data_IF_393630826202
#
_entry.id   IF_393630826202
#
_cell.length_a   1.000
_cell.length_b   1.000
_cell.length_c   1.000
_cell.angle_alpha   90.00
_cell.angle_beta   90.00
_cell.angle_gamma   90.00
#
_symmetry.space_group_name_H-M   'P 1'
#
loop_
_entity.id
_entity.type
_entity.pdbx_description
1 polymer ?
#
# COMPACT_ATOMS: atom_id res chain seq x y z
N UNK A 1 -20.12 -5.64 -1.13
CA UNK A 1 -19.67 -4.87 0.11
C UNK A 1 -20.85 -3.27 0.56
N UNK A 2 -21.11 -2.64 -0.67
CA UNK A 2 -21.81 -1.81 -0.37
C UNK A 2 -23.64 -2.32 -0.22
N UNK A 3 -23.97 -3.56 -1.14
CA UNK A 3 -25.32 -4.12 -1.11
C UNK A 3 -25.32 -4.23 0.49
N UNK A 4 -24.34 -5.22 0.64
CA UNK A 4 -24.32 -6.13 2.17
C UNK A 4 -24.08 -4.98 3.55
N UNK A 5 -23.42 -4.11 3.38
CA UNK A 5 -23.50 -2.71 4.44
C UNK A 5 -25.05 -2.32 4.56
N UNK A 6 -25.30 -2.24 3.56
CA UNK A 6 -27.75 -0.88 3.36
C UNK A 6 -27.69 -2.61 3.99
N UNK A 7 -27.81 -3.38 4.04
CA UNK A 7 -28.79 -4.90 3.97
C UNK A 7 -28.61 -4.51 6.02
N UNK A 8 -26.76 -4.68 5.97
CA UNK A 8 -26.71 -4.25 7.81
C UNK A 8 -27.27 -3.58 8.83
N UNK A 9 -27.36 -2.16 7.78
CA UNK A 9 -27.94 -1.29 8.44
C UNK A 9 -29.50 -0.87 8.47
N UNK A 10 -30.46 -1.93 7.73
CA UNK A 10 -31.20 -1.46 7.08
C UNK A 10 -32.09 -2.40 6.91
N UNK A 11 -31.57 -3.76 6.90
CA UNK A 11 -32.59 -4.99 6.77
C UNK A 11 -32.92 -5.27 8.60
N UNK A 12 -33.86 -6.73 8.29
CA UNK A 12 -35.00 -7.12 9.52
C UNK A 12 -34.07 -7.23 11.11
N UNK A 13 -32.39 -7.73 10.45
CA UNK A 13 -31.46 -7.52 11.67
C UNK A 13 -30.22 -7.08 11.85
N UNK A 14 -30.67 -6.05 11.40
CA UNK A 14 -29.62 -4.22 11.60
C UNK A 14 -29.04 -4.13 12.51
N UNK A 15 -27.91 -3.43 12.72
CA UNK A 15 -26.97 -3.71 13.45
C UNK A 15 -26.56 -2.46 13.54
N UNK A 16 -26.05 -1.57 15.12
CA UNK A 16 -25.78 -0.43 15.09
C UNK A 16 -24.06 0.23 14.21
N UNK A 17 -23.58 -0.83 14.34
CA UNK A 17 -22.04 -0.30 14.09
C UNK A 17 -21.74 -1.50 13.20
N UNK A 18 -20.79 -1.15 12.09
CA UNK A 18 -19.68 -2.45 11.54
C UNK A 18 -18.19 -2.01 11.79
N UNK A 19 -17.64 -3.06 11.99
CA UNK A 19 -16.22 -3.64 11.73
C UNK A 19 -16.28 -3.91 10.77
N UNK A 20 -15.25 -3.74 9.66
CA UNK A 20 -14.74 -4.33 8.56
C UNK A 20 -14.10 -3.51 7.59
N UNK A 21 -14.19 -4.26 6.14
CA UNK A 21 -13.34 -3.91 5.23
C UNK A 21 -12.34 -4.00 5.65
N UNK A 22 -11.37 -4.02 4.40
CA UNK A 22 -10.40 -4.67 4.32
C UNK A 22 -9.49 -3.54 3.36
N UNK A 23 -10.54 -3.67 2.24
CA UNK A 23 -9.52 -2.84 0.66
C UNK A 23 -9.57 -1.86 0.97
N UNK A 24 -8.73 -0.53 0.72
CA UNK A 24 -9.69 1.28 0.52
C UNK A 24 -10.62 0.85 -0.71
N UNK A 25 -10.80 -0.03 -1.53
CA UNK A 25 -11.62 0.17 -2.38
C UNK A 25 -12.85 -0.04 -2.13
N UNK A 26 -13.06 -1.25 -0.88
CA UNK A 26 -14.08 -1.71 -0.22
C UNK A 26 -14.48 -0.51 0.68
N UNK A 27 -14.09 0.01 1.71
CA UNK A 27 -14.20 1.14 1.98
C UNK A 27 -14.77 1.82 1.81
N UNK A 28 -14.01 2.65 0.46
CA UNK A 28 -14.82 4.02 -0.59
C UNK A 28 -16.04 3.24 -1.04
N UNK A 29 -16.37 2.22 -1.34
CA UNK A 29 -17.82 1.73 -2.07
C UNK A 29 -18.74 1.82 -0.50
N UNK A 30 -18.31 1.07 0.76
CA UNK A 30 -19.41 1.11 1.56
C UNK A 30 -19.46 2.67 1.82
N UNK A 31 -18.60 3.79 2.05
CA UNK A 31 -18.49 4.94 2.48
C UNK A 31 -19.95 5.72 2.14
N UNK A 32 -20.55 6.26 0.84
CA UNK A 32 -21.52 6.61 0.62
C UNK A 32 -23.13 6.16 1.64
N UNK A 33 -22.73 4.66 1.98
CA UNK A 33 -23.65 3.90 2.44
C UNK A 33 -24.06 4.49 3.85
N UNK A 34 -22.73 4.18 4.20
CA UNK A 34 -22.92 4.03 5.96
C UNK A 34 -23.41 6.08 6.27
N UNK A 35 -23.03 6.72 5.29
CA UNK A 35 -23.65 8.62 5.48
C UNK A 35 -24.70 8.60 5.19
N UNK A 36 -25.61 7.78 3.91
CA UNK A 36 -26.61 8.11 3.46
C UNK A 36 -27.66 7.44 4.84
N UNK A 37 -27.60 6.19 5.38
CA UNK A 37 -27.80 5.41 5.77
C UNK A 37 -27.61 6.35 7.34
N UNK A 38 -26.44 6.64 7.70
CA UNK A 38 -26.14 7.44 9.50
C UNK A 38 -25.60 6.18 9.95
N UNK A 39 -25.44 5.01 9.18
CA UNK A 39 -24.45 3.87 10.11
C UNK A 39 -23.07 4.72 10.69
N UNK A 40 -22.01 3.86 11.53
CA UNK A 40 -21.11 3.63 11.85
C UNK A 40 -20.38 2.52 11.18
N UNK A 41 -19.27 3.48 10.78
CA UNK A 41 -18.16 1.94 10.13
C UNK A 41 -16.77 2.24 11.44
N UNK A 42 -16.12 1.38 11.76
CA UNK A 42 -15.11 1.04 12.28
C UNK A 42 -13.75 0.37 11.14
N UNK A 43 -12.71 0.88 10.53
CA UNK A 43 -12.20 0.99 9.41
C UNK A 43 -10.63 0.01 10.13
N UNK A 44 -10.32 -1.03 10.36
CA UNK A 44 -9.36 -1.16 11.00
C UNK A 44 -7.71 -1.24 10.16
N UNK A 45 -7.81 -1.26 9.40
CA UNK A 45 -6.55 -1.57 8.30
C UNK A 45 -6.17 -0.26 8.01
N UNK A 46 -4.45 -0.47 7.71
CA UNK A 46 -4.22 1.06 7.15
C UNK A 46 -4.33 1.45 5.97
N UNK A 47 -4.43 2.52 5.82
CA UNK A 47 -4.84 3.41 4.42
C UNK A 47 -4.10 4.56 4.00
N UNK A 48 -4.40 4.80 3.19
CA UNK A 48 -3.66 5.82 2.32
C UNK A 48 -4.00 7.22 3.21
N UNK A 49 -4.69 7.38 4.06
CA UNK A 49 -5.74 9.07 4.45
C UNK A 49 -6.28 9.54 3.11
N UNK A 50 -5.79 11.16 3.25
CA UNK A 50 -6.76 11.52 1.99
C UNK A 50 -8.34 11.25 1.90
N UNK A 51 -8.74 10.99 3.31
CA UNK A 51 -10.52 10.68 3.30
C UNK A 51 -10.80 10.80 4.63
N UNK A 52 -11.99 11.58 4.66
CA UNK A 52 -12.44 11.73 5.85
C UNK A 52 -14.12 11.59 5.96
N UNK A 53 -14.71 11.15 6.93
CA UNK A 53 -15.93 11.24 7.17
C UNK A 53 -16.47 11.03 8.64
N UNK A 54 -17.60 11.50 9.06
CA UNK A 54 -18.31 11.50 10.49
C UNK A 54 -18.56 10.61 10.77
N UNK A 55 -19.00 9.20 9.68
CA UNK A 55 -19.51 7.81 9.87
C UNK A 55 -18.59 6.62 10.10
N UNK A 56 -17.03 7.52 9.51
CA UNK A 56 -16.18 6.11 9.48
C UNK A 56 -15.36 6.70 10.57
N UNK A 57 -14.61 5.78 11.29
CA UNK A 57 -13.60 6.17 12.73
C UNK A 57 -12.12 5.06 11.79
N UNK A 58 -11.55 5.53 11.31
CA UNK A 58 -10.30 4.93 10.61
C UNK A 58 -9.37 4.44 11.74
N UNK A 59 -9.16 3.85 12.35
CA UNK A 59 -8.45 2.66 13.22
C UNK A 59 -7.00 2.67 13.08
N UNK A 60 -7.18 1.72 11.55
CA UNK A 60 -5.10 1.87 11.35
C UNK A 60 -4.43 2.98 10.51
N UNK A 61 -3.69 2.23 10.44
CA UNK A 61 -2.35 3.21 10.29
C UNK A 61 -2.56 4.29 8.82
N UNK A 62 -2.57 5.46 9.27
CA UNK A 62 -2.09 6.38 8.21
C UNK A 62 -0.80 6.34 7.34
N UNK A 63 -0.41 7.14 6.21
CA UNK A 63 1.13 7.14 5.85
C UNK A 63 2.06 7.75 6.98
N UNK A 64 1.60 8.71 7.34
CA UNK A 64 2.46 9.87 8.36
C UNK A 64 2.92 9.06 9.71
N UNK A 65 2.02 7.73 9.70
CA UNK A 65 2.06 6.82 10.88
C UNK A 65 2.96 5.43 10.34
N UNK A 66 3.24 4.85 9.36
CA UNK A 66 3.69 3.40 8.69
C UNK A 66 4.36 3.88 7.30
N UNK A 67 3.95 4.46 6.57
CA UNK A 67 4.57 4.81 5.31
C UNK A 67 6.02 5.56 5.38
N UNK A 68 6.08 6.53 5.94
CA UNK A 68 7.14 8.01 5.74
C UNK A 68 8.05 7.79 6.85
N UNK A 69 7.67 6.89 8.58
CA UNK A 69 8.51 6.48 9.55
C UNK A 69 9.39 5.50 8.57
N UNK A 70 8.86 4.32 7.99
CA UNK A 70 9.92 3.71 7.70
C UNK A 70 10.72 4.11 6.60
N UNK A 71 10.34 4.52 6.06
CA UNK A 71 11.20 5.61 4.73
C UNK A 71 12.08 7.03 5.13
N UNK A 72 12.23 7.24 6.57
CA UNK A 72 12.99 7.80 7.40
C UNK A 72 13.79 7.35 7.93
N UNK A 73 13.46 6.35 8.17
CA UNK A 73 14.64 4.86 8.63
C UNK A 73 15.38 4.36 7.63
N UNK A 74 14.86 3.81 6.51
CA UNK A 74 15.85 3.50 5.56
C UNK A 74 16.68 4.62 4.78
N UNK A 75 16.73 6.11 4.69
CA UNK A 75 17.29 6.94 4.05
C UNK A 75 17.97 7.25 5.05
N UNK A 76 17.95 7.33 6.65
CA UNK A 76 19.25 7.36 7.67
C UNK A 76 19.95 5.95 7.68
N UNK A 77 19.67 5.13 7.18
CA UNK A 77 20.56 3.77 6.93
C UNK A 77 21.38 3.71 5.49
N UNK A 78 20.77 5.27 4.86
CA UNK A 78 22.05 5.79 3.77
C UNK A 78 20.93 4.83 2.31
N UNK A 79 19.81 4.30 2.28
CA UNK A 79 19.10 4.94 0.86
C UNK A 79 18.83 5.79 0.09
N UNK A 80 19.28 5.59 -0.99
CA UNK A 80 19.25 6.97 -2.16
C UNK A 80 18.39 6.66 -3.18
N UNK A 81 18.05 5.56 -3.50
CA UNK A 81 17.09 4.71 -4.32
C UNK A 81 16.05 3.78 -3.77
N UNK A 82 15.09 3.96 -4.85
CA UNK A 82 13.73 3.29 -3.69
C UNK A 82 12.90 3.13 -5.12
N UNK A 83 12.68 2.04 -5.33
CA UNK A 83 11.69 1.12 -6.09
C UNK A 83 10.24 0.87 -5.29
N UNK A 84 9.00 1.22 -5.71
CA UNK A 84 7.77 1.84 -5.22
C UNK A 84 6.76 0.81 -6.17
N UNK A 85 6.60 -0.58 -5.65
CA UNK A 85 5.96 -1.81 -6.32
C UNK A 85 4.79 -1.97 -5.72
N UNK A 86 3.22 -1.84 -5.97
CA UNK A 86 2.49 -1.79 -5.36
C UNK A 86 1.22 -2.75 -6.55
N UNK A 87 0.18 -2.96 -5.67
CA UNK A 87 -0.90 -3.36 -6.52
C UNK A 87 -1.94 -2.46 -7.00
N UNK A 88 -2.24 -2.57 -8.44
CA UNK A 88 -2.79 -1.10 -9.14
C UNK A 88 -4.50 -1.41 -8.64
N UNK A 89 -4.54 -0.42 -7.24
CA UNK A 89 -5.72 0.14 -6.68
C UNK A 89 -5.44 1.30 -6.15
N UNK A 90 -6.53 2.13 -5.38
CA UNK A 90 -6.18 3.38 -4.92
C UNK A 90 -5.23 3.40 -3.56
N UNK A 91 -5.01 2.34 -2.67
CA UNK A 91 -3.98 2.14 -1.27
C UNK A 91 -2.61 2.57 -1.96
N UNK A 92 -2.24 1.20 -2.30
CA UNK A 92 -1.00 1.73 -3.04
C UNK A 92 -0.71 2.83 -4.03
N UNK A 93 -1.49 3.26 -5.20
CA UNK A 93 -1.34 4.61 -5.80
C UNK A 93 -1.16 6.21 -5.03
N UNK A 94 -1.85 5.71 -4.51
CA UNK A 94 -1.67 6.85 -3.15
C UNK A 94 -0.94 7.01 -2.47
N UNK A 95 -0.60 5.74 -1.67
CA UNK A 95 0.38 5.58 -0.64
C UNK A 95 1.53 6.15 -1.65
N UNK A 96 2.06 5.32 -2.58
CA UNK A 96 2.98 5.51 -3.54
C UNK A 96 3.44 6.94 -3.95
N UNK A 97 2.39 7.81 -4.57
CA UNK A 97 2.33 8.78 -4.98
C UNK A 97 2.64 9.69 -3.36
N UNK A 98 2.30 9.89 -2.27
CA UNK A 98 2.55 10.40 -1.36
C UNK A 98 4.15 10.29 -1.29
N UNK A 99 4.76 8.98 -0.58
CA UNK A 99 5.99 8.66 -0.67
C UNK A 99 7.02 8.95 -1.84
N UNK A 100 6.20 9.24 -3.36
CA UNK A 100 7.08 9.77 -4.12
C UNK A 100 7.65 11.04 -4.00
N UNK A 101 6.07 11.78 -3.46
CA UNK A 101 6.11 13.85 -3.46
C UNK A 101 7.68 13.79 -2.22
N UNK A 102 6.96 13.07 -0.79
CA UNK A 102 8.27 12.85 0.19
C UNK A 102 9.34 12.99 0.22
N UNK A 103 9.53 12.07 -0.92
CA UNK A 103 10.99 11.65 -1.45
C UNK A 103 11.84 12.87 -2.17
N UNK A 104 10.75 13.09 -2.67
CA UNK A 104 11.31 14.38 -3.91
C UNK A 104 11.34 15.67 -2.89
N UNK A 105 10.97 15.46 -1.81
CA UNK A 105 10.70 17.14 -0.73
C UNK A 105 12.46 16.64 -0.13
N UNK A 106 12.40 15.64 0.19
CA UNK A 106 13.97 15.40 0.68
C UNK A 106 15.13 15.12 -0.37
N UNK A 107 15.22 15.59 -1.38
CA UNK A 107 15.96 15.67 -2.50
C UNK A 107 16.20 14.88 -3.23
N UNK A 108 15.67 13.52 -3.06
CA UNK A 108 15.91 12.68 -4.29
C UNK A 108 15.22 12.78 -5.27
N UNK A 109 16.30 12.41 -6.35
CA UNK A 109 16.17 12.67 -8.17
C UNK A 109 15.03 11.97 -8.48
N UNK A 110 14.40 12.07 -9.58
CA UNK A 110 13.19 11.21 -10.32
C UNK A 110 14.14 10.00 -10.81
N UNK A 111 15.40 10.40 -11.70
CA UNK A 111 16.00 9.23 -11.76
C UNK A 111 15.88 8.03 -10.80
N UNK A 112 15.97 8.54 -9.46
CA UNK A 112 16.26 7.54 -8.26
C UNK A 112 14.92 6.86 -7.49
N UNK A 113 13.60 7.01 -8.07
CA UNK A 113 12.43 6.74 -7.74
C UNK A 113 12.10 5.60 -9.33
N UNK A 114 11.94 4.23 -8.68
CA UNK A 114 11.03 3.87 -9.51
C UNK A 114 9.74 3.35 -8.86
N UNK A 115 8.55 3.71 -10.02
CA UNK A 115 7.38 2.94 -9.63
C UNK A 115 6.71 2.06 -10.88
N UNK A 116 5.93 0.53 -10.00
CA UNK A 116 5.46 -0.11 -10.97
C UNK A 116 4.31 -0.63 -9.91
N UNK A 117 2.99 -0.91 -11.00
CA UNK A 117 1.64 -1.12 -10.44
C UNK A 117 1.42 -2.72 -11.51
N UNK A 118 1.01 -3.69 -10.67
CA UNK A 118 0.72 -4.85 -10.78
C UNK A 118 -0.98 -5.22 -10.66
N UNK A 119 -1.87 -6.19 -11.61
CA UNK A 119 -2.97 -6.62 -10.97
C UNK A 119 -3.35 -7.68 -9.71
N UNK A 120 -4.25 -7.33 -8.87
CA UNK A 120 -4.72 -8.23 -8.14
C UNK A 120 -3.80 -9.70 -8.45
N UNK A 121 -3.38 -10.61 -7.87
CA UNK A 121 -3.04 -12.02 -8.23
C UNK A 121 -1.95 -12.29 -8.90
N UNK A 122 -1.28 -10.90 -9.54
CA UNK A 122 -0.40 -11.29 -10.37
C UNK A 122 0.78 -12.24 -9.82
N UNK A 123 1.33 -13.19 -10.92
CA UNK A 123 2.22 -13.95 -10.93
C UNK A 123 3.92 -14.04 -11.58
N UNK A 124 3.74 -13.32 -12.78
CA UNK A 124 4.72 -13.16 -13.26
C UNK A 124 5.71 -12.02 -13.10
N UNK A 125 6.45 -12.59 -12.17
CA UNK A 125 7.64 -11.01 -11.21
C UNK A 125 8.94 -11.09 -11.97
N UNK A 126 9.24 -12.23 -12.79
CA UNK A 126 10.43 -11.98 -13.67
C UNK A 126 11.16 -10.69 -14.04
N UNK A 127 10.08 -10.20 -14.93
CA UNK A 127 10.44 -9.09 -15.92
C UNK A 127 10.77 -7.58 -14.66
N UNK A 128 9.72 -7.39 -13.91
CA UNK A 128 9.94 -6.46 -12.73
C UNK A 128 10.75 -6.49 -11.82
N UNK A 129 11.29 -7.92 -11.66
CA UNK A 129 12.27 -8.21 -10.23
C UNK A 129 13.64 -7.99 -11.00
N UNK A 130 13.94 -8.62 -12.49
CA UNK A 130 15.10 -7.79 -13.61
C UNK A 130 15.44 -6.46 -13.74
N UNK A 131 14.02 -5.90 -13.72
CA UNK A 131 14.22 -4.29 -13.48
C UNK A 131 14.57 -3.82 -11.87
N UNK A 132 14.21 -4.15 -10.81
CA UNK A 132 14.80 -3.65 -9.94
C UNK A 132 16.05 -4.07 -9.50
N UNK A 133 16.82 -5.20 -10.10
CA UNK A 133 17.79 -5.31 -10.13
C UNK A 133 18.63 -4.66 -10.34
N UNK A 134 18.47 -4.73 -12.01
CA UNK A 134 19.22 -3.13 -12.43
C UNK A 134 19.23 -2.00 -12.25
N UNK A 135 18.17 -1.74 -12.00
CA UNK A 135 18.41 -0.29 -10.86
C UNK A 135 19.04 0.09 -9.69
N UNK A 136 18.88 -1.31 -8.76
CA UNK A 136 19.40 -1.64 -7.88
C UNK A 136 21.28 -1.54 -8.20
N UNK A 137 22.06 -1.39 -9.67
CA UNK A 137 23.13 -2.39 -9.25
C UNK A 137 24.03 -0.64 -9.63
N UNK A 138 23.14 0.13 -9.82
CA UNK A 138 23.83 1.52 -10.45
C UNK A 138 24.73 2.11 -9.07
N UNK A 139 24.81 1.36 -8.19
CA UNK A 139 26.37 2.02 -7.30
C UNK A 139 25.71 2.76 -6.26
N UNK A 140 24.58 3.40 -6.29
CA UNK A 140 23.42 3.78 -4.80
C UNK A 140 22.94 2.46 -4.27
N UNK A 141 22.90 2.24 -3.08
CA UNK A 141 22.27 1.85 -1.92
C UNK A 141 20.75 1.90 -2.58
N UNK A 142 20.07 0.93 -2.86
CA UNK A 142 18.42 0.67 -3.34
C UNK A 142 17.69 0.38 -2.22
N UNK A 143 16.52 0.54 -1.59
CA UNK A 143 15.39 -0.29 -0.85
C UNK A 143 14.14 -0.44 -2.18
N UNK A 144 12.95 -1.61 -2.02
CA UNK A 144 11.53 -1.90 -2.30
C UNK A 144 10.96 -0.85 -1.20
N UNK A 145 9.64 -0.30 -2.08
CA UNK A 145 9.04 -0.41 -0.79
C UNK A 145 7.85 -1.20 -1.60
N UNK A 146 6.98 -1.99 -0.65
CA UNK A 146 6.02 -3.00 -1.26
C UNK A 146 4.79 -2.66 -0.62
N UNK A 147 4.04 -2.24 -1.37
CA UNK A 147 2.44 -2.22 -1.05
C UNK A 147 1.60 -2.86 -2.19
N UNK A 148 2.17 -4.32 -2.32
CA UNK A 148 1.44 -4.99 -2.93
C UNK A 148 0.73 -6.26 -2.15
N UNK A 149 -0.20 -6.53 -2.39
CA UNK A 149 -1.65 -7.16 -1.44
C UNK A 149 -2.05 -8.54 -1.84
N UNK A 150 -1.72 -9.14 -0.89
CA UNK A 150 -2.88 -10.67 -0.85
C UNK A 150 -1.60 -11.30 -1.90
N UNK A 151 -1.86 -12.63 -2.24
CA UNK A 151 -1.28 -13.53 -2.90
C UNK A 151 -0.06 -13.61 -3.64
N UNK A 152 -0.36 -12.31 -4.37
CA UNK A 152 0.94 -11.78 -5.27
C UNK A 152 2.44 -11.73 -4.87
N UNK A 153 2.32 -11.61 -3.41
CA UNK A 153 3.63 -11.65 -2.48
C UNK A 153 4.13 -12.70 -2.53
N UNK A 154 3.82 -13.83 -2.54
CA UNK A 154 4.63 -15.28 -2.49
C UNK A 154 5.09 -15.11 -3.51
N UNK A 155 4.90 -15.10 -4.97
CA UNK A 155 5.60 -15.49 -6.28
C UNK A 155 6.45 -14.11 -6.25
N UNK A 156 6.52 -12.71 -5.78
CA UNK A 156 7.04 -11.78 -5.59
C UNK A 156 8.75 -11.74 -5.00
N UNK A 157 8.36 -12.26 -3.81
CA UNK A 157 9.67 -12.51 -3.08
C UNK A 157 10.28 -14.19 -3.05
N UNK A 158 9.28 -14.86 -3.85
CA UNK A 158 10.32 -16.64 -4.44
C UNK A 158 10.92 -15.88 -5.92
N UNK A 159 10.48 -14.79 -6.82
CA UNK A 159 11.60 -14.51 -7.71
C UNK A 159 12.35 -13.26 -6.88
N UNK A 160 12.71 -13.48 -6.37
CA UNK A 160 13.72 -11.98 -5.60
C UNK A 160 14.89 -13.11 -5.24
N UNK A 161 14.34 -14.25 -4.57
CA UNK A 161 15.58 -14.64 -3.89
C UNK A 161 15.88 -16.10 -5.59
N UNK A 162 15.19 -16.37 -6.55
CA UNK A 162 15.49 -16.99 -7.81
C UNK A 162 16.56 -15.90 -8.53
N UNK A 163 16.41 -14.93 -8.15
CA UNK A 163 17.46 -13.66 -9.07
C UNK A 163 18.58 -13.00 -8.23
N UNK A 164 18.73 -14.00 -6.75
CA UNK A 164 20.05 -13.92 -5.98
C UNK A 164 19.80 -12.09 -5.15
N UNK A 165 18.50 -11.61 -5.33
CA UNK A 165 18.27 -10.46 -4.30
C UNK A 165 18.21 -10.63 -3.02
N UNK A 166 18.89 -10.47 -2.09
CA UNK A 166 18.92 -10.49 -0.95
C UNK A 166 18.41 -9.42 0.10
N UNK A 167 17.81 -9.29 1.25
CA UNK A 167 17.81 -8.26 2.10
C UNK A 167 19.00 -7.53 2.17
N UNK A 168 20.10 -8.13 2.40
CA UNK A 168 21.60 -6.81 2.44
C UNK A 168 21.94 -6.21 1.39
N UNK A 169 21.32 -6.85 -0.04
CA UNK A 169 21.42 -6.14 -1.37
C UNK A 169 20.39 -5.15 -1.17
N UNK A 170 19.15 -5.44 -1.49
CA UNK A 170 18.08 -4.47 -1.74
C UNK A 170 16.91 -4.84 -0.63
N UNK A 171 17.51 -4.39 0.32
CA UNK A 171 15.80 -4.30 1.50
C UNK A 171 14.49 -3.84 0.76
N UNK A 172 13.80 -5.35 1.38
CA UNK A 172 12.06 -4.78 1.28
C UNK A 172 11.18 -4.13 2.28
N UNK A 173 11.01 -3.74 2.38
CA UNK A 173 9.57 -2.73 3.48
C UNK A 173 8.80 -3.11 2.72
N UNK A 174 7.71 -3.69 3.40
CA UNK A 174 5.95 -4.30 3.24
C UNK A 174 5.05 -3.52 3.87
N UNK A 175 3.95 -2.66 3.43
CA UNK A 175 3.15 -2.48 4.07
C UNK A 175 1.31 -2.93 3.91
N UNK A 176 1.55 -3.83 2.72
CA UNK A 176 0.72 -5.30 2.86
C UNK A 176 1.16 -5.90 2.74
N UNK A 177 0.86 -7.31 2.73
CA UNK A 177 0.98 -8.77 2.82
C UNK A 177 -0.76 -9.53 2.52
#
# INVERSE_FOLDING_TARGET
YAEQARDMLTGDDRVDVIFGNWTSASRKAVLPVVEEENGLLFYPVQYEGEESSENIFYTGAAPNQQAIPAVDYLMSQGVERWALLGTDYVYPRTTNKILEAYLKDHGVADDDIMVNYTPFGFSNWQSIVSEVKDFGSQGKKTAVVSTINGDANVPFYTELSNQGISASDIPVVAFSV
#
